data_IF_807512137300
#
_entry.id   IF_807512137300
#
_cell.length_a   1.000
_cell.length_b   1.000
_cell.length_c   1.000
_cell.angle_alpha   90.00
_cell.angle_beta   90.00
_cell.angle_gamma   90.00
#
_symmetry.space_group_name_H-M   'P 1'
#
loop_
_entity.id
_entity.type
_entity.pdbx_description
1 polymer ?
#
# COMPACT_ATOMS: atom_id res chain seq x y z
N UNK A 1 25.07 -30.24 -2.01
CA UNK A 1 25.38 -28.63 -2.74
C UNK A 1 23.71 -28.28 -2.50
N UNK A 2 22.98 -27.71 -1.92
CA UNK A 2 23.29 -26.69 -1.05
C UNK A 2 22.72 -26.05 0.26
N UNK A 3 23.25 -25.77 1.46
CA UNK A 3 23.09 -25.22 2.87
C UNK A 3 22.15 -23.94 1.84
N UNK A 4 21.06 -23.76 2.44
CA UNK A 4 20.29 -22.56 3.01
C UNK A 4 20.79 -21.70 2.00
N UNK A 5 19.70 -21.35 1.05
CA UNK A 5 19.51 -19.71 0.76
C UNK A 5 17.97 -19.29 1.46
N UNK A 6 18.59 -18.77 2.81
CA UNK A 6 17.77 -18.15 3.46
C UNK A 6 17.90 -16.41 2.92
N UNK A 7 17.37 -16.79 1.99
CA UNK A 7 17.22 -15.26 1.03
C UNK A 7 16.18 -14.18 1.75
N UNK A 8 16.28 -14.04 3.44
CA UNK A 8 15.87 -13.24 4.47
C UNK A 8 15.62 -11.76 3.43
N UNK A 9 14.78 -11.05 2.94
CA UNK A 9 14.66 -9.87 2.18
C UNK A 9 14.35 -9.50 3.28
N UNK A 10 14.30 -8.16 3.90
CA UNK A 10 14.04 -7.02 4.89
C UNK A 10 12.39 -7.05 4.50
N UNK A 11 11.59 -6.62 5.75
CA UNK A 11 10.43 -6.59 5.81
C UNK A 11 10.48 -5.12 6.47
N UNK A 12 9.99 -3.98 6.00
CA UNK A 12 9.47 -2.80 5.99
C UNK A 12 8.10 -2.32 6.58
N UNK A 13 7.94 -2.12 7.87
CA UNK A 13 6.58 -1.59 8.17
C UNK A 13 6.32 -0.44 8.67
N UNK A 14 5.93 0.28 7.69
CA UNK A 14 5.18 2.11 7.88
C UNK A 14 4.18 1.72 9.22
N UNK A 15 3.96 3.13 9.53
CA UNK A 15 2.94 3.19 10.77
C UNK A 15 2.26 4.61 10.03
N UNK A 16 0.54 3.99 9.74
CA UNK A 16 -0.35 5.20 9.03
C UNK A 16 -0.81 6.08 10.69
N UNK A 17 -0.99 7.25 10.70
CA UNK A 17 -1.42 7.46 11.76
C UNK A 17 -3.02 8.60 11.60
N UNK A 18 -2.65 9.19 10.19
CA UNK A 18 -3.70 10.33 9.60
C UNK A 18 -3.57 9.76 8.06
N UNK A 19 -5.16 10.66 7.90
CA UNK A 19 -5.29 10.61 6.08
C UNK A 19 -4.46 11.21 5.48
N UNK A 20 -3.91 12.07 5.55
CA UNK A 20 -2.86 13.03 4.93
C UNK A 20 -1.63 12.88 4.58
N UNK A 21 -1.39 11.70 5.19
CA UNK A 21 1.02 10.91 5.19
C UNK A 21 0.29 9.97 3.68
N UNK A 22 -1.01 9.60 3.40
CA UNK A 22 -1.37 8.83 2.25
C UNK A 22 -0.66 8.82 0.87
N UNK A 23 -0.58 10.10 0.71
CA UNK A 23 0.18 10.87 -0.90
C UNK A 23 2.37 10.55 -0.60
N UNK A 24 2.35 10.67 0.73
CA UNK A 24 3.33 10.73 0.93
C UNK A 24 4.52 9.36 1.13
N UNK A 25 3.30 8.76 2.24
CA UNK A 25 3.70 7.21 1.74
C UNK A 25 3.53 6.12 0.81
N UNK A 26 2.75 6.64 -0.18
CA UNK A 26 2.09 6.28 -1.43
C UNK A 26 4.06 5.93 -2.49
N UNK A 27 4.40 7.31 -2.56
CA UNK A 27 5.61 7.73 -3.08
C UNK A 27 6.78 6.78 -2.49
N UNK A 28 6.52 7.32 -1.43
CA UNK A 28 8.03 6.16 -0.58
C UNK A 28 7.43 4.39 -0.82
N UNK A 29 6.55 3.94 -0.77
CA UNK A 29 5.95 2.36 -1.17
C UNK A 29 6.49 2.22 -2.22
N UNK A 30 6.50 3.34 -3.47
CA UNK A 30 6.39 2.84 -5.03
C UNK A 30 8.31 3.30 -5.26
N UNK A 31 8.69 4.03 -4.55
CA UNK A 31 10.04 4.28 -4.73
C UNK A 31 10.92 3.13 -4.20
N UNK A 32 10.70 2.63 -3.27
CA UNK A 32 11.16 1.49 -2.82
C UNK A 32 10.93 0.22 -3.49
N UNK A 33 9.25 0.09 -4.16
CA UNK A 33 9.29 -0.99 -4.83
C UNK A 33 10.01 -1.20 -5.78
N UNK A 34 10.13 -0.12 -6.28
CA UNK A 34 10.88 -0.22 -8.06
C UNK A 34 12.58 -0.13 -7.79
N UNK A 35 12.92 0.22 -6.42
CA UNK A 35 14.35 0.67 -6.02
C UNK A 35 14.63 -1.14 -5.60
N UNK A 36 14.08 -1.57 -4.96
CA UNK A 36 14.14 -2.42 -3.95
C UNK A 36 14.19 -3.96 -4.82
N UNK A 37 12.72 -3.90 -5.64
CA UNK A 37 12.50 -5.36 -6.75
C UNK A 37 11.54 -5.72 -5.58
N UNK A 38 11.03 -7.20 -5.77
CA UNK A 38 9.76 -7.95 -5.58
C UNK A 38 10.10 -8.63 -4.07
N UNK A 39 11.07 -8.79 -3.58
CA UNK A 39 11.68 -9.45 -2.54
C UNK A 39 11.04 -8.56 -1.20
N UNK A 40 11.46 -7.33 -1.49
CA UNK A 40 11.27 -6.55 -0.47
C UNK A 40 9.89 -6.40 0.11
N UNK A 41 9.87 -7.06 1.33
CA UNK A 41 8.11 -6.97 2.53
C UNK A 41 7.90 -5.57 2.52
N UNK A 42 6.93 -4.95 2.38
CA UNK A 42 6.57 -3.71 2.71
C UNK A 42 5.00 -3.82 3.50
N UNK A 43 5.01 -3.32 4.71
CA UNK A 43 3.27 -3.67 5.32
C UNK A 43 3.24 -2.00 5.58
N UNK A 44 1.78 -1.97 5.79
CA UNK A 44 1.26 -0.71 6.44
C UNK A 44 0.81 -0.92 7.32
N UNK A 45 0.67 -0.47 8.46
CA UNK A 45 -0.19 -0.81 9.76
C UNK A 45 -0.26 0.60 10.15
N UNK A 46 -1.59 0.43 9.94
CA UNK A 46 -2.58 1.82 10.11
C UNK A 46 -2.90 1.74 11.99
N UNK A 47 -2.44 2.82 12.66
CA UNK A 47 -2.52 3.12 13.89
C UNK A 47 -3.98 3.82 14.72
N UNK A 48 -4.70 4.67 13.60
CA UNK A 48 -6.02 5.37 13.44
C UNK A 48 -6.90 5.24 12.31
N UNK A 49 -8.50 4.91 13.06
CA UNK A 49 -8.93 4.57 11.68
C UNK A 49 -9.48 5.87 10.81
N UNK A 50 -7.94 5.49 9.55
CA UNK A 50 -8.19 6.98 8.80
C UNK A 50 -7.96 6.74 7.62
N UNK A 51 -7.98 4.88 7.34
CA UNK A 51 -7.75 4.30 5.72
C UNK A 51 -9.07 4.24 5.42
N UNK A 52 -9.44 5.21 3.62
CA UNK A 52 -10.43 4.32 3.60
C UNK A 52 -9.96 3.37 2.49
N UNK A 53 -10.51 2.87 1.70
CA UNK A 53 -10.98 1.49 1.32
C UNK A 53 -9.37 2.06 -0.26
N UNK A 54 -10.35 3.35 -0.94
CA UNK A 54 -9.78 4.01 -2.31
C UNK A 54 -8.19 3.78 -1.80
N UNK A 55 -7.81 4.66 -0.56
CA UNK A 55 -6.19 4.62 -0.36
C UNK A 55 -5.44 3.33 0.11
N UNK A 56 -6.40 2.46 0.85
CA UNK A 56 -5.86 1.12 0.59
C UNK A 56 -5.39 0.34 -0.88
N UNK A 57 -6.36 0.35 -1.55
CA UNK A 57 -6.20 -0.02 -2.83
C UNK A 57 -4.93 0.93 -3.73
N UNK A 58 -4.65 1.95 -3.13
CA UNK A 58 -3.90 2.67 -3.92
C UNK A 58 -2.31 2.19 -3.18
N UNK A 59 -2.24 1.95 -2.06
CA UNK A 59 -0.78 1.83 -1.13
C UNK A 59 -0.81 0.43 -1.90
N UNK A 60 -1.62 -0.52 -1.88
CA UNK A 60 -1.25 -1.53 -2.14
C UNK A 60 -0.57 -2.19 -3.91
N UNK A 61 -1.44 -1.14 -4.58
CA UNK A 61 -0.82 -0.83 -5.95
C UNK A 61 0.58 -0.15 -6.32
N UNK A 62 0.49 0.54 -5.29
CA UNK A 62 2.25 1.19 -5.58
C UNK A 62 3.33 0.12 -4.87
N UNK A 63 2.72 -0.97 -4.21
CA UNK A 63 4.07 -1.90 -3.71
C UNK A 63 4.02 -2.38 -2.46
N UNK A 64 2.79 -1.97 -1.46
CA UNK A 64 2.42 -2.94 -0.61
C UNK A 64 2.06 -4.28 -0.32
N UNK A 65 3.16 -4.90 0.47
CA UNK A 65 2.65 -6.91 0.20
C UNK A 65 1.37 -6.72 1.27
N UNK A 66 1.40 -5.81 2.19
CA UNK A 66 -0.19 -5.99 3.39
C UNK A 66 -0.31 -4.91 3.66
N UNK A 67 -1.57 -4.03 4.44
CA UNK A 67 -2.39 -3.30 5.00
C UNK A 67 -2.71 -3.90 5.87
N UNK A 68 -2.41 -3.76 7.32
CA UNK A 68 -3.09 -4.29 8.48
C UNK A 68 -4.02 -2.96 8.63
N UNK A 69 -5.54 -2.88 9.47
CA UNK A 69 -5.61 -2.30 9.85
C UNK A 69 -6.02 -2.35 11.14
N UNK A 70 -6.46 -0.52 11.89
CA UNK A 70 -6.31 -0.54 13.29
C UNK A 70 -6.94 -1.42 14.51
N UNK A 71 -7.93 -2.19 13.97
CA UNK A 71 -9.14 -2.83 14.62
C UNK A 71 -8.25 -4.13 14.57
N UNK A 72 -7.40 -4.64 14.32
CA UNK A 72 -6.25 -5.92 14.49
C UNK A 72 -5.26 -5.29 15.90
N UNK A 73 -5.34 -6.78 16.18
CA UNK A 73 -4.63 -6.46 17.82
C UNK A 73 -3.34 -6.54 17.37
N UNK A 74 -2.64 -6.79 18.27
CA UNK A 74 -1.08 -6.58 18.36
C UNK A 74 -0.69 -7.60 18.34
N UNK A 75 -1.27 -9.11 18.46
CA UNK A 75 -1.10 -10.75 18.08
C UNK A 75 -1.04 -10.86 16.66
N UNK A 76 -2.19 -10.72 16.40
CA UNK A 76 -3.24 -11.01 15.00
C UNK A 76 -1.98 -10.07 14.16
N UNK A 77 -1.24 -8.68 13.97
CA UNK A 77 -0.57 -8.54 13.08
C UNK A 77 0.80 -9.05 13.36
N UNK A 78 1.17 -9.55 14.41
CA UNK A 78 2.80 -10.56 14.53
C UNK A 78 2.37 -12.20 13.36
N UNK A 79 1.19 -12.67 13.66
CA UNK A 79 0.91 -13.57 12.92
C UNK A 79 0.97 -13.41 11.25
N UNK A 80 0.15 -12.10 11.38
CA UNK A 80 0.39 -11.40 9.64
C UNK A 80 1.49 -11.45 8.79
N UNK A 81 2.78 -11.04 10.01
CA UNK A 81 3.98 -10.79 9.59
C UNK A 81 4.27 -11.77 9.36
N UNK A 82 4.27 -12.82 10.33
CA UNK A 82 5.25 -14.06 9.87
C UNK A 82 4.50 -14.71 8.85
N UNK A 83 3.20 -14.56 8.51
CA UNK A 83 2.41 -15.11 7.17
C UNK A 83 3.04 -14.40 5.84
N UNK A 84 3.75 -13.19 5.66
CA UNK A 84 4.16 -12.60 4.56
C UNK A 84 5.56 -12.93 4.55
N UNK A 85 6.10 -13.68 5.23
CA UNK A 85 8.07 -14.32 5.27
C UNK A 85 7.79 -14.81 3.80
N UNK A 86 9.22 -15.05 3.40
CA UNK A 86 9.22 -15.47 2.33
C UNK A 86 8.90 -15.27 0.23
N UNK A 87 7.13 -14.50 1.10
CA UNK A 87 6.55 -13.68 -0.20
C UNK A 87 7.40 -13.32 -1.21
N UNK A 88 6.98 -13.25 -2.28
CA UNK A 88 7.67 -12.15 -3.27
C UNK A 88 6.45 -11.32 -3.91
N UNK A 89 6.39 -10.56 -4.09
CA UNK A 89 4.92 -9.42 -4.52
C UNK A 89 5.14 -9.80 -6.04
N UNK A 90 4.24 -10.92 -6.97
CA UNK A 90 4.01 -10.79 -8.59
C UNK A 90 3.21 -9.59 -9.01
N UNK A 91 2.26 -8.86 -8.20
CA UNK A 91 2.12 -8.02 -9.33
C UNK A 91 2.69 -6.64 -9.89
N UNK A 92 2.35 -6.80 -10.63
CA UNK A 92 2.86 -5.29 -11.51
C UNK A 92 2.27 -4.21 -10.68
N UNK A 93 3.84 -3.62 -10.38
CA UNK A 93 3.59 -1.94 -10.06
C UNK A 93 4.21 -0.77 -11.41
N UNK A 94 3.04 -0.12 -11.77
CA UNK A 94 3.43 0.57 -12.84
C UNK A 94 4.82 1.33 -12.99
N UNK A 95 4.72 1.97 -13.43
CA UNK A 95 6.98 2.35 -13.52
C UNK A 95 6.61 3.77 -12.95
N UNK A 96 5.65 4.33 -13.44
CA UNK A 96 5.35 6.30 -13.06
C UNK A 96 4.07 5.81 -12.10
N UNK A 97 3.97 6.45 -11.09
CA UNK A 97 3.51 6.41 -9.57
C UNK A 97 2.03 7.70 -9.93
N UNK A 98 2.38 8.64 -10.81
CA UNK A 98 1.41 9.86 -11.18
C UNK A 98 0.24 8.84 -12.13
N UNK A 99 0.25 7.66 -12.81
CA UNK A 99 -0.33 7.06 -13.85
C UNK A 99 -1.22 6.02 -12.72
N UNK A 100 -1.13 5.68 -11.38
CA UNK A 100 -1.58 5.30 -10.01
C UNK A 100 -2.54 6.31 -9.22
N UNK A 101 -2.12 7.04 -8.69
CA UNK A 101 -2.54 8.54 -8.55
C UNK A 101 -3.80 8.56 -9.39
N UNK A 102 -3.57 8.92 -10.74
CA UNK A 102 -4.58 9.62 -11.63
C UNK A 102 -5.89 8.25 -11.40
N UNK A 103 -5.36 7.15 -11.19
CA UNK A 103 -6.72 6.19 -11.60
C UNK A 103 -7.12 5.33 -10.26
N UNK A 104 -6.44 6.02 -9.43
CA UNK A 104 -7.10 5.19 -8.09
C UNK A 104 -7.78 6.22 -7.02
N UNK A 105 -7.22 7.62 -7.70
CA UNK A 105 -7.73 8.77 -6.59
C UNK A 105 -8.77 8.70 -6.42
N UNK A 106 -10.11 8.97 -5.14
CA UNK A 106 -11.20 9.64 -5.73
C UNK A 106 -11.74 10.65 -6.29
N UNK A 107 -13.05 10.72 -6.76
CA UNK A 107 -13.16 12.10 -7.82
C UNK A 107 -12.84 13.08 -6.80
N UNK A 108 -12.36 14.32 -6.80
CA UNK A 108 -12.12 15.62 -5.67
C UNK A 108 -13.08 16.54 -6.17
N UNK A 109 -14.30 16.40 -6.31
CA UNK A 109 -15.61 17.18 -6.21
C UNK A 109 -16.07 17.07 -5.06
N UNK A 110 -16.56 18.89 -5.37
CA UNK A 110 -17.32 18.64 -4.31
C UNK A 110 -18.19 20.00 -4.82
N UNK A 111 -19.37 20.05 -3.72
CA UNK A 111 -20.37 20.92 -4.06
C UNK A 111 -21.83 20.36 -4.95
N UNK A 112 -22.43 20.85 -5.33
CA UNK A 112 -23.56 20.46 -6.83
C UNK A 112 -22.60 20.91 -7.96
N UNK A 113 -23.19 19.77 -8.12
CA UNK A 113 -22.77 19.58 -9.95
C UNK A 113 -23.70 19.74 -10.83
N UNK A 114 -24.00 20.25 -11.79
CA UNK A 114 -24.55 19.76 -12.99
C UNK A 114 -25.15 18.41 -13.35
N UNK A 115 -26.34 18.22 -14.13
CA UNK A 115 -26.58 16.54 -13.96
C UNK A 115 -25.95 15.90 -15.13
N UNK A 116 -25.61 16.76 -16.34
CA UNK A 116 -24.68 16.63 -17.57
C UNK A 116 -23.20 15.88 -17.11
N UNK A 117 -22.82 16.71 -15.88
CA UNK A 117 -21.65 16.56 -15.30
C UNK A 117 -21.36 15.55 -14.70
N UNK A 118 -22.48 15.48 -13.49
CA UNK A 118 -22.59 14.10 -12.57
C UNK A 118 -22.30 12.99 -13.54
N UNK A 119 -23.08 13.15 -14.53
CA UNK A 119 -23.23 11.62 -15.48
C UNK A 119 -21.75 11.40 -16.26
N UNK A 120 -21.02 12.03 -16.48
CA UNK A 120 -19.40 11.67 -17.03
C UNK A 120 -18.30 11.06 -16.16
N UNK A 121 -18.56 11.36 -14.89
CA UNK A 121 -17.97 11.10 -13.64
C UNK A 121 -17.51 9.61 -14.02
#
# INVERSE_FOLDING_TARGET
MQRGMLTIAATLIFALYQSDEIDELAHQIHSLRRSRGDGLKIVVREMSASLRYSDERLLLACGANLIVPTWHRFPIFLTMLEGIQGQRLSRHVPEDIDNLLAGLRPLQLKGYLPLEEFSRQ
#
